data_IF_275236008384
#
_entry.id   IF_275236008384
#
_cell.length_a   1.000
_cell.length_b   1.000
_cell.length_c   1.000
_cell.angle_alpha   90.00
_cell.angle_beta   90.00
_cell.angle_gamma   90.00
#
_symmetry.space_group_name_H-M   'P 1'
#
loop_
_entity.id
_entity.type
_entity.pdbx_description
1 polymer ?
#
# COMPACT_ATOMS: atom_id res chain seq x y z
N UNK A 1 19.55 -8.08 -11.38
CA UNK A 1 18.79 -7.12 -10.74
C UNK A 1 19.30 -7.16 -9.24
N UNK A 2 19.58 -5.91 -8.59
CA UNK A 2 20.01 -5.66 -7.40
C UNK A 2 18.74 -5.80 -6.61
N UNK A 3 19.37 -6.16 -5.04
CA UNK A 3 18.43 -6.65 -4.20
C UNK A 3 17.11 -5.19 -3.99
N UNK A 4 18.27 -3.82 -4.13
CA UNK A 4 17.10 -2.51 -4.32
C UNK A 4 16.27 -2.82 -5.52
N UNK A 5 16.93 -2.97 -6.51
CA UNK A 5 15.73 -2.72 -7.73
C UNK A 5 14.51 -3.90 -7.32
N UNK A 6 15.24 -4.82 -6.77
CA UNK A 6 13.76 -5.46 -6.89
C UNK A 6 12.99 -5.26 -5.73
N UNK A 7 12.97 -4.71 -4.84
CA UNK A 7 12.15 -3.94 -4.19
C UNK A 7 11.61 -3.05 -4.32
N UNK A 8 12.17 -2.30 -5.06
CA UNK A 8 11.66 -1.22 -5.96
C UNK A 8 10.26 -1.54 -6.75
N UNK A 9 10.56 -2.48 -7.75
CA UNK A 9 9.88 -3.68 -8.72
C UNK A 9 8.33 -4.06 -8.00
N UNK A 10 8.86 -4.58 -6.87
CA UNK A 10 8.19 -5.58 -5.66
C UNK A 10 7.05 -4.45 -4.96
N UNK A 11 7.33 -2.77 -4.57
CA UNK A 11 6.51 -2.43 -4.16
C UNK A 11 5.66 -1.55 -4.88
N UNK A 12 6.17 -0.93 -6.12
CA UNK A 12 5.48 -0.67 -7.17
C UNK A 12 4.30 -1.67 -7.98
N UNK A 13 5.02 -2.65 -8.00
CA UNK A 13 3.59 -3.52 -8.21
C UNK A 13 2.55 -4.23 -7.51
N UNK A 14 3.07 -3.67 -5.95
CA UNK A 14 1.33 -3.45 -5.33
C UNK A 14 0.73 -2.28 -5.12
N UNK A 15 1.08 -1.16 -6.07
CA UNK A 15 -0.07 0.09 -6.94
C UNK A 15 0.68 1.33 -6.52
N UNK A 16 1.76 1.63 -5.98
CA UNK A 16 2.42 2.57 -5.21
C UNK A 16 2.83 3.93 -7.20
N UNK A 17 2.95 5.21 -6.35
CA UNK A 17 3.35 5.95 -7.68
C UNK A 17 5.49 5.00 -7.45
N UNK A 18 5.81 5.32 -8.27
CA UNK A 18 7.44 5.39 -8.71
C UNK A 18 8.60 6.04 -7.55
N UNK A 19 8.10 6.83 -6.96
CA UNK A 19 9.09 7.92 -6.38
C UNK A 19 8.95 7.39 -4.94
N UNK A 20 7.20 6.43 -4.22
CA UNK A 20 7.04 6.13 -3.38
C UNK A 20 7.46 4.87 -3.29
N UNK A 21 7.28 4.16 -4.19
CA UNK A 21 7.89 2.71 -3.95
C UNK A 21 9.75 2.80 -3.67
N UNK A 22 10.20 4.04 -4.58
CA UNK A 22 11.90 4.24 -4.24
C UNK A 22 12.11 4.25 -2.74
N UNK A 23 11.19 5.20 -1.90
CA UNK A 23 11.10 5.37 -1.02
C UNK A 23 11.17 4.33 0.12
N UNK A 24 9.69 3.86 0.16
CA UNK A 24 9.38 2.62 0.71
C UNK A 24 10.62 1.56 0.55
N UNK A 25 11.34 1.39 -0.72
CA UNK A 25 12.31 0.22 -0.94
C UNK A 25 13.50 0.23 0.00
N UNK A 26 13.87 1.82 0.63
CA UNK A 26 14.60 2.07 1.59
C UNK A 26 14.74 2.01 3.21
N UNK A 27 13.62 1.77 3.49
CA UNK A 27 13.27 1.43 4.84
C UNK A 27 12.73 0.30 4.99
N UNK A 28 12.77 -0.72 3.91
CA UNK A 28 12.25 -2.40 4.27
C UNK A 28 12.80 -2.89 4.33
N UNK A 29 13.10 -4.33 4.66
CA UNK A 29 14.23 -5.23 4.69
C UNK A 29 13.61 -6.25 3.87
N UNK A 30 14.73 -7.24 3.53
CA UNK A 30 15.03 -7.80 2.25
C UNK A 30 13.72 -9.30 3.14
N UNK A 31 13.87 -9.28 4.17
CA UNK A 31 12.94 -10.55 4.83
C UNK A 31 11.45 -9.97 4.73
N UNK A 32 10.86 -8.58 4.95
CA UNK A 32 9.83 -8.04 5.04
C UNK A 32 9.03 -8.01 3.57
N UNK A 33 9.57 -8.19 2.27
CA UNK A 33 9.61 -8.46 0.93
C UNK A 33 9.31 -9.52 0.89
N UNK A 34 9.10 -10.56 1.79
CA UNK A 34 8.44 -12.08 1.31
C UNK A 34 7.22 -12.06 1.61
N UNK A 35 6.46 -10.90 2.33
CA UNK A 35 5.23 -9.84 1.60
C UNK A 35 5.02 -8.78 1.38
N UNK A 36 4.93 -8.20 0.44
CA UNK A 36 5.41 -7.17 -0.25
C UNK A 36 3.81 -6.02 0.96
N UNK A 37 2.49 -6.70 0.48
CA UNK A 37 1.77 -5.95 0.96
C UNK A 37 2.21 -5.61 2.72
N UNK A 38 2.46 -6.11 3.17
CA UNK A 38 2.51 -6.26 4.16
C UNK A 38 3.57 -5.23 4.89
N UNK A 39 5.27 -5.71 4.23
CA UNK A 39 6.35 -4.84 3.98
C UNK A 39 5.43 -3.00 4.14
N UNK A 40 4.75 -2.64 3.25
CA UNK A 40 4.70 -1.63 3.31
C UNK A 40 3.72 -1.27 4.67
N UNK A 41 2.69 -1.75 4.91
CA UNK A 41 1.75 -1.49 5.89
C UNK A 41 3.02 -1.50 7.07
N UNK A 42 3.66 -1.98 7.67
CA UNK A 42 5.01 -1.97 8.63
C UNK A 42 5.78 -0.74 8.23
N UNK A 43 6.36 -0.46 7.03
CA UNK A 43 6.98 1.08 6.39
C UNK A 43 6.22 2.38 6.82
N UNK A 44 4.98 2.22 6.49
CA UNK A 44 3.85 3.21 7.09
C UNK A 44 3.79 3.49 8.69
N UNK A 45 3.66 2.16 9.48
CA UNK A 45 3.47 2.28 10.76
C UNK A 45 4.68 2.62 11.51
N UNK A 46 5.75 2.66 11.10
CA UNK A 46 6.91 3.00 11.39
C UNK A 46 7.42 4.50 11.19
N UNK A 47 6.42 5.16 9.90
CA UNK A 47 6.59 6.60 9.87
C UNK A 47 5.65 7.56 10.76
N UNK A 48 4.53 6.53 10.89
CA UNK A 48 3.64 7.57 11.46
C UNK A 48 3.07 6.66 12.60
N UNK A 49 3.28 5.94 14.10
CA UNK A 49 2.58 5.53 14.44
C UNK A 49 0.87 5.28 14.76
N UNK A 50 0.87 6.66 14.94
CA UNK A 50 -0.69 6.64 15.62
C UNK A 50 -2.02 6.24 14.73
N UNK A 51 -2.87 6.03 15.29
CA UNK A 51 -4.10 4.94 14.64
C UNK A 51 -4.84 6.30 13.59
N UNK A 52 -5.04 5.56 12.44
CA UNK A 52 -5.44 6.69 11.23
C UNK A 52 -6.68 5.90 10.76
N UNK A 53 -8.05 6.36 11.35
CA UNK A 53 -9.33 5.44 10.96
C UNK A 53 -10.07 6.59 9.73
N UNK A 54 -10.46 5.90 9.01
CA UNK A 54 -11.26 6.38 7.68
C UNK A 54 -13.22 5.88 8.05
N UNK A 55 -13.57 7.40 8.13
CA UNK A 55 -15.09 6.82 8.01
C UNK A 55 -16.18 6.73 6.77
N UNK A 56 -15.40 7.20 6.15
CA UNK A 56 -16.02 7.43 4.42
C UNK A 56 -14.98 6.99 3.08
N UNK A 57 -15.51 6.95 1.90
CA UNK A 57 -14.70 6.74 0.99
C UNK A 57 -13.86 7.82 0.44
N UNK A 58 -14.29 9.05 0.69
CA UNK A 58 -13.67 10.36 0.31
C UNK A 58 -12.61 10.42 1.49
N UNK A 59 -12.44 10.32 2.49
CA UNK A 59 -11.78 10.07 3.49
C UNK A 59 -10.16 9.11 3.56
N UNK A 60 -11.08 7.81 2.84
CA UNK A 60 -10.47 6.69 2.41
C UNK A 60 -9.12 7.07 1.09
N UNK A 61 -10.11 7.35 0.41
CA UNK A 61 -9.56 8.41 -0.63
C UNK A 61 -8.28 9.13 -0.67
N UNK A 62 -8.47 10.29 0.12
CA UNK A 62 -7.73 11.30 0.59
C UNK A 62 -6.47 10.46 1.12
N UNK A 63 -6.57 9.02 2.10
CA UNK A 63 -5.23 8.64 2.66
C UNK A 63 -4.59 7.65 1.61
N UNK A 64 -5.03 7.67 0.35
CA UNK A 64 -4.58 6.69 -0.49
C UNK A 64 -3.81 7.21 -1.03
N UNK A 65 -4.29 8.75 -1.34
CA UNK A 65 -3.41 9.24 -2.03
C UNK A 65 -2.33 10.14 -1.34
N UNK A 66 -2.44 10.16 -0.38
CA UNK A 66 -1.46 10.21 0.49
C UNK A 66 -0.32 9.70 1.11
N UNK A 67 -0.47 7.87 1.33
CA UNK A 67 0.00 7.13 0.67
C UNK A 67 0.34 6.92 -0.38
N UNK A 68 0.52 7.66 -1.61
CA UNK A 68 1.13 7.58 -2.92
C UNK A 68 0.32 6.64 -3.50
N UNK A 69 -0.93 5.71 -3.72
CA UNK A 69 -1.00 5.03 -4.70
C UNK A 69 -1.89 5.95 -5.94
N UNK A 70 -1.17 5.25 -6.82
CA UNK A 70 -1.70 5.82 -7.93
C UNK A 70 -2.93 5.59 -8.44
N UNK A 71 -3.39 7.08 -9.02
CA UNK A 71 -4.83 7.19 -8.96
C UNK A 71 -5.56 5.76 -9.77
N UNK A 72 -5.32 5.43 -10.45
CA UNK A 72 -5.57 4.78 -11.52
C UNK A 72 -6.00 3.55 -10.89
N UNK A 73 -4.99 3.11 -9.79
CA UNK A 73 -5.46 1.72 -8.62
C UNK A 73 -6.24 2.22 -7.47
N UNK A 74 -6.47 3.17 -7.08
CA UNK A 74 -7.47 4.23 -6.23
C UNK A 74 -8.97 3.76 -6.93
N UNK A 75 -9.18 3.90 -8.13
CA UNK A 75 -10.26 3.90 -8.96
C UNK A 75 -11.17 2.48 -8.97
N UNK A 76 -9.93 1.23 -8.91
CA UNK A 76 -10.07 0.12 -8.75
C UNK A 76 -10.46 -0.52 -7.77
N UNK A 77 -10.81 0.25 -6.51
CA UNK A 77 -10.99 -0.10 -5.06
C UNK A 77 -12.51 -0.24 -5.26
N UNK A 78 -12.63 -1.76 -4.33
CA UNK A 78 -14.22 -1.42 -4.44
C UNK A 78 -14.99 -1.94 -2.82
N UNK A 79 -14.28 -1.20 -1.90
CA UNK A 79 -14.46 -0.96 -0.72
C UNK A 79 -15.48 -0.21 -0.26
N UNK A 80 -16.76 -1.04 0.43
CA UNK A 80 -17.76 -0.97 1.05
C UNK A 80 -18.08 0.02 2.06
N UNK A 81 -18.68 0.99 1.97
CA UNK A 81 -19.22 1.92 3.53
C UNK A 81 -18.92 1.02 4.91
N UNK A 82 -20.47 0.36 4.89
CA UNK A 82 -19.94 -0.34 6.38
C UNK A 82 -18.52 -1.01 6.80
N UNK A 83 -17.86 -1.65 5.59
CA UNK A 83 -16.75 -1.74 6.14
C UNK A 83 -15.65 -0.96 6.51
N UNK A 84 -15.47 0.13 6.28
CA UNK A 84 -14.57 1.36 5.83
C UNK A 84 -14.56 1.84 7.87
N UNK A 85 -15.49 2.12 8.29
CA UNK A 85 -15.58 2.66 9.62
C UNK A 85 -14.92 1.75 10.78
N UNK A 86 -13.95 0.64 10.39
CA UNK A 86 -13.58 0.12 11.66
C UNK A 86 -11.83 -0.46 11.55
N UNK A 87 -11.30 0.20 10.38
CA UNK A 87 -10.09 -0.46 10.21
C UNK A 87 -9.24 0.76 9.85
N UNK A 88 -7.86 1.12 10.45
CA UNK A 88 -6.92 2.14 10.29
C UNK A 88 -6.58 1.97 8.25
N UNK A 89 -6.44 3.30 8.06
CA UNK A 89 -6.23 3.54 6.41
C UNK A 89 -4.96 2.68 6.06
N UNK A 90 -3.86 2.22 6.55
CA UNK A 90 -2.49 1.55 6.03
C UNK A 90 -3.23 -0.15 6.04
N UNK A 91 -4.37 -0.27 6.73
CA UNK A 91 -4.42 -1.59 6.73
C UNK A 91 -6.25 -1.96 5.57
N UNK A 92 -6.05 -0.74 5.02
CA UNK A 92 -6.70 -0.62 3.83
C UNK A 92 -6.03 -0.72 2.64
N UNK A 93 -5.28 0.26 2.67
CA UNK A 93 -4.13 0.23 1.83
C UNK A 93 -3.58 -1.10 1.77
N UNK A 94 -2.68 -2.06 2.86
CA UNK A 94 -2.34 -3.36 2.30
C UNK A 94 -3.06 -4.12 1.66
N UNK A 95 -4.82 -4.09 2.07
CA UNK A 95 -5.66 -4.75 1.33
C UNK A 95 -5.27 -4.69 -0.29
N UNK A 96 -5.69 -3.33 -0.57
CA UNK A 96 -5.56 -2.81 -1.93
C UNK A 96 -3.95 -3.38 -2.70
N UNK A 97 -3.21 -3.19 -1.97
CA UNK A 97 -1.78 -3.50 -2.31
C UNK A 97 -2.02 -5.04 -2.52
N UNK A 98 -2.37 -5.99 -1.84
CA UNK A 98 -2.35 -7.41 -1.93
C UNK A 98 -3.08 -7.57 -3.05
N UNK A 99 -4.46 -6.72 -3.35
CA UNK A 99 -5.39 -7.25 -4.49
C UNK A 99 -4.34 -6.88 -6.00
N UNK A 100 -3.89 -5.87 -5.62
CA UNK A 100 -3.31 -5.56 -7.40
C UNK A 100 -2.06 -6.51 -6.93
N UNK A 101 -1.31 -6.77 -6.28
CA UNK A 101 -0.10 -7.35 -6.32
C UNK A 101 -0.14 -9.10 -7.25
N UNK A 102 -1.47 -9.81 -6.07
CA UNK A 102 -2.21 -10.72 -6.64
C UNK A 102 -2.28 -11.04 -8.04
N UNK A 103 -3.08 -10.15 -8.91
CA UNK A 103 -3.69 -9.50 -10.03
C UNK A 103 -2.55 -9.55 -11.58
N UNK A 104 -1.51 -9.17 -10.47
CA UNK A 104 -0.28 -8.85 -11.63
C UNK A 104 1.08 -10.09 -11.47
N UNK A 105 1.00 -11.09 -9.98
CA UNK A 105 1.73 -12.13 -10.62
C UNK A 105 0.73 -12.99 -10.86
N UNK A 106 0.08 -13.42 -10.89
CA UNK A 106 -1.10 -14.61 -11.52
C UNK A 106 -0.87 -14.72 -13.03
N UNK A 107 -0.81 -13.48 -13.66
CA UNK A 107 -0.34 -13.41 -15.20
C UNK A 107 1.24 -13.90 -15.65
#
# INVERSE_FOLDING_TARGET
MSSQQQAIAMLYSCGLEKSAAVEAARGVTSEELRSPPWALYHYWMRQQPAYWGVDDRADLNTALHQLKFRPEIIALSDFGESVLCHLDARLWARRLAASVYSKRNKS
#
